data_IF_948588441442
#
_entry.id   IF_948588441442
#
_cell.length_a   1.000
_cell.length_b   1.000
_cell.length_c   1.000
_cell.angle_alpha   90.00
_cell.angle_beta   90.00
_cell.angle_gamma   90.00
#
_symmetry.space_group_name_H-M   'P 1'
#
loop_
_entity.id
_entity.type
_entity.pdbx_description
1 polymer ?
#
# COMPACT_ATOMS: atom_id res chain seq x y z
N UNK A 1 -21.23 -28.73 -3.10
CA UNK A 1 -21.34 -27.63 -1.77
C UNK A 1 -21.44 -26.64 -2.47
N UNK A 2 -22.59 -25.90 -2.20
CA UNK A 2 -22.54 -24.22 -2.90
C UNK A 2 -22.67 -23.34 -1.33
N UNK A 3 -21.32 -22.76 -0.76
CA UNK A 3 -20.61 -22.55 0.31
C UNK A 3 -20.78 -20.50 -0.09
N UNK A 4 -21.06 -20.04 -1.57
CA UNK A 4 -21.17 -19.06 -1.20
C UNK A 4 -22.16 -18.09 -0.36
N UNK A 5 -22.10 -16.75 -0.05
CA UNK A 5 -22.72 -16.42 0.83
C UNK A 5 -22.87 -16.33 2.22
N UNK A 6 -22.29 -17.32 2.55
CA UNK A 6 -21.44 -17.88 4.00
C UNK A 6 -21.26 -17.06 4.67
N UNK A 7 -20.80 -16.49 6.02
CA UNK A 7 -19.97 -16.11 6.74
C UNK A 7 -18.88 -16.73 7.46
N UNK A 8 -17.79 -17.26 6.18
CA UNK A 8 -16.93 -18.40 6.47
C UNK A 8 -15.93 -17.76 7.26
N UNK A 9 -15.54 -18.21 8.73
CA UNK A 9 -14.87 -17.98 9.48
C UNK A 9 -13.07 -18.75 8.97
N UNK A 10 -13.54 -20.10 8.61
CA UNK A 10 -12.57 -21.00 8.78
C UNK A 10 -13.66 -22.31 7.68
N UNK A 11 -12.74 -22.88 6.78
CA UNK A 11 -11.50 -22.30 6.12
C UNK A 11 -11.36 -20.84 5.60
N UNK A 12 -10.64 -20.39 4.85
CA UNK A 12 -10.48 -18.80 4.28
C UNK A 12 -11.42 -19.19 2.96
N UNK A 13 -12.48 -18.60 2.38
CA UNK A 13 -13.52 -18.74 1.02
C UNK A 13 -12.13 -19.41 0.01
N UNK A 14 -11.48 -18.59 0.15
CA UNK A 14 -10.09 -19.29 -1.17
C UNK A 14 -9.94 -20.38 -1.26
N UNK A 15 -10.38 -21.29 -0.04
CA UNK A 15 -9.83 -23.05 0.41
C UNK A 15 -10.99 -23.53 -0.32
N UNK A 16 -12.25 -22.55 0.48
CA UNK A 16 -12.98 -23.25 0.55
C UNK A 16 -13.99 -23.42 -0.69
N UNK A 17 -13.41 -22.17 -1.85
CA UNK A 17 -14.12 -22.69 -3.23
C UNK A 17 -13.31 -23.03 -4.32
N UNK A 18 -12.03 -23.82 -3.35
CA UNK A 18 -11.25 -25.12 -4.44
C UNK A 18 -12.04 -26.30 -3.73
N UNK A 19 -12.90 -26.50 -3.23
CA UNK A 19 -13.57 -27.66 -2.91
C UNK A 19 -13.12 -28.25 -2.05
N UNK A 20 -14.09 -29.46 -1.67
CA UNK A 20 -14.49 -30.76 -0.51
C UNK A 20 -12.66 -30.78 -0.15
N UNK A 21 -11.66 -31.19 -1.10
CA UNK A 21 -10.72 -31.94 -0.87
C UNK A 21 -9.80 -31.00 -0.05
N UNK A 22 -9.85 -29.61 -0.58
CA UNK A 22 -8.86 -28.47 0.14
C UNK A 22 -9.53 -27.98 1.02
N UNK A 23 -10.50 -28.42 1.26
CA UNK A 23 -11.47 -27.78 2.72
C UNK A 23 -10.70 -28.90 3.78
N UNK A 24 -10.32 -30.35 3.53
CA UNK A 24 -10.32 -31.91 3.92
C UNK A 24 -8.76 -31.33 4.55
N UNK A 25 -8.01 -31.14 3.70
CA UNK A 25 -6.53 -30.94 3.64
C UNK A 25 -5.93 -30.08 4.57
N UNK A 26 -6.71 -28.65 4.23
CA UNK A 26 -6.90 -27.70 5.13
C UNK A 26 -6.91 -27.73 6.48
N UNK A 27 -7.79 -28.40 7.10
CA UNK A 27 -8.52 -28.99 8.60
C UNK A 27 -7.56 -29.96 9.00
N UNK A 28 -6.90 -30.72 8.30
CA UNK A 28 -5.79 -31.77 8.59
C UNK A 28 -4.41 -31.49 8.58
N UNK A 29 -4.05 -30.18 7.96
CA UNK A 29 -2.87 -29.80 8.38
C UNK A 29 -3.00 -28.73 9.36
N UNK A 30 -4.17 -27.95 9.83
CA UNK A 30 -4.58 -27.35 11.05
C UNK A 30 -4.41 -28.34 12.54
N UNK A 31 -4.82 -29.38 12.14
CA UNK A 31 -5.06 -30.46 13.41
C UNK A 31 -3.41 -30.45 13.83
N UNK A 32 -2.37 -30.89 12.65
CA UNK A 32 -0.77 -31.09 12.95
C UNK A 32 -0.06 -29.98 12.73
N UNK A 33 -0.77 -28.85 12.47
CA UNK A 33 0.54 -27.80 12.62
C UNK A 33 0.05 -26.63 13.75
N UNK A 34 -1.17 -26.61 14.18
CA UNK A 34 -1.95 -25.71 14.94
C UNK A 34 -1.85 -24.60 13.97
N UNK A 35 -2.59 -23.11 14.83
CA UNK A 35 -2.94 -22.19 14.34
C UNK A 35 -2.17 -21.16 14.24
N UNK A 36 -1.14 -20.88 13.41
CA UNK A 36 0.21 -19.61 14.43
C UNK A 36 -0.68 -18.37 13.80
N UNK A 37 -0.20 -17.24 14.50
CA UNK A 37 -1.02 -16.10 14.04
C UNK A 37 0.19 -15.46 13.18
N UNK A 38 -0.50 -15.16 11.91
CA UNK A 38 0.25 -14.20 10.30
C UNK A 38 0.46 -12.96 11.11
N UNK A 39 2.14 -12.71 11.84
CA UNK A 39 2.67 -12.00 12.36
C UNK A 39 3.18 -10.87 11.32
N UNK A 40 3.30 -11.15 10.21
CA UNK A 40 3.71 -9.90 9.13
C UNK A 40 2.51 -9.26 7.64
N UNK A 41 2.67 -8.04 8.30
CA UNK A 41 1.94 -7.30 6.96
C UNK A 41 2.91 -6.83 5.87
N UNK A 42 2.23 -7.37 4.59
CA UNK A 42 2.41 -6.28 3.66
C UNK A 42 2.27 -4.98 3.49
N UNK A 43 3.41 -3.90 3.50
CA UNK A 43 3.15 -2.99 3.46
C UNK A 43 3.57 -1.85 2.14
N UNK A 44 3.20 -1.85 1.04
CA UNK A 44 3.81 -0.91 -0.52
C UNK A 44 3.42 -0.21 0.08
N UNK A 45 4.55 1.01 -0.46
CA UNK A 45 4.70 2.23 -0.67
C UNK A 45 4.64 2.65 -2.26
N UNK A 46 3.26 3.46 -2.45
CA UNK A 46 3.42 3.80 -4.12
C UNK A 46 3.19 5.26 -4.00
N UNK A 47 3.37 5.74 -5.82
CA UNK A 47 3.03 6.68 -5.97
C UNK A 47 4.38 7.26 -7.14
N UNK A 48 4.02 8.51 -7.70
CA UNK A 48 4.75 8.92 -8.51
C UNK A 48 6.63 9.02 -7.91
N UNK A 49 7.56 9.39 -9.17
CA UNK A 49 8.62 10.02 -8.97
C UNK A 49 8.98 11.18 -7.68
N UNK A 50 9.81 11.31 -6.93
CA UNK A 50 10.15 12.58 -6.07
C UNK A 50 8.85 13.19 -5.45
N UNK A 51 8.03 12.71 -4.98
CA UNK A 51 6.80 12.64 -3.85
C UNK A 51 7.27 12.24 -2.89
N UNK A 52 8.29 11.74 -2.66
CA UNK A 52 8.97 11.44 -1.13
C UNK A 52 8.79 10.52 -0.25
N UNK A 53 8.74 9.17 -1.08
CA UNK A 53 8.27 7.93 -0.93
C UNK A 53 9.61 7.17 0.25
N UNK A 54 10.52 6.91 -0.60
CA UNK A 54 11.89 6.54 0.07
C UNK A 54 12.40 7.30 1.49
N UNK A 55 12.20 8.72 1.06
CA UNK A 55 12.33 9.34 2.70
C UNK A 55 11.18 9.47 3.63
N UNK A 56 10.37 9.35 3.15
CA UNK A 56 9.41 8.60 4.13
C UNK A 56 9.49 7.62 5.12
N UNK A 57 9.71 6.39 4.09
CA UNK A 57 10.35 4.89 4.52
C UNK A 57 11.65 5.41 5.87
N UNK A 58 12.73 6.03 5.30
CA UNK A 58 13.82 6.42 6.45
C UNK A 58 13.31 7.30 7.45
N UNK A 59 12.11 7.72 7.52
CA UNK A 59 11.30 8.59 8.66
C UNK A 59 10.50 7.56 9.73
N UNK A 60 9.87 6.71 8.81
CA UNK A 60 9.31 5.80 10.03
C UNK A 60 10.24 4.71 10.49
N UNK A 61 11.36 4.06 9.63
CA UNK A 61 11.77 2.97 10.05
C UNK A 61 13.08 3.65 10.95
N UNK A 62 13.93 4.36 10.42
CA UNK A 62 15.29 5.01 10.85
C UNK A 62 15.19 6.32 11.78
N UNK A 63 13.26 6.84 11.88
CA UNK A 63 13.33 8.22 12.83
C UNK A 63 14.47 9.27 12.10
N UNK A 64 14.55 9.26 10.84
CA UNK A 64 15.76 10.16 10.36
C UNK A 64 15.01 10.69 9.36
N UNK A 65 15.61 11.83 8.94
CA UNK A 65 15.62 12.70 7.84
C UNK A 65 16.78 12.35 6.80
N UNK A 66 16.62 11.70 5.94
CA UNK A 66 17.24 11.62 4.83
C UNK A 66 16.72 12.38 3.79
N UNK A 67 17.53 13.30 3.44
CA UNK A 67 17.35 14.13 1.89
C UNK A 67 18.18 12.80 0.80
N UNK A 68 17.49 12.94 -0.35
CA UNK A 68 17.98 11.91 -1.38
C UNK A 68 18.40 12.34 -2.67
N UNK A 69 18.96 12.44 -3.08
CA UNK A 69 19.55 13.22 -4.58
C UNK A 69 18.58 12.65 -6.03
N UNK A 70 18.56 13.51 -6.83
CA UNK A 70 17.74 12.82 -8.06
C UNK A 70 18.70 12.00 -8.42
N UNK A 71 19.53 11.88 -8.34
CA UNK A 71 20.53 10.27 -8.82
C UNK A 71 21.02 9.30 -8.10
N UNK A 72 20.31 9.44 -6.77
CA UNK A 72 20.24 8.20 -6.01
C UNK A 72 18.75 8.01 -5.52
N UNK A 73 17.88 8.37 -6.59
CA UNK A 73 16.75 7.70 -6.72
C UNK A 73 16.52 5.96 -6.23
N UNK A 74 15.34 5.69 -5.55
CA UNK A 74 15.36 4.04 -5.80
C UNK A 74 15.10 3.43 -7.09
N UNK A 75 15.91 2.62 -7.50
CA UNK A 75 15.58 1.41 -8.36
C UNK A 75 15.16 0.31 -8.46
N UNK A 76 14.02 0.13 -9.18
CA UNK A 76 13.36 -1.43 -8.71
C UNK A 76 12.58 -1.08 -7.51
N UNK A 77 12.68 -2.23 -6.69
CA UNK A 77 11.75 -2.70 -5.43
C UNK A 77 13.01 -2.67 -4.08
N UNK A 78 12.92 -2.16 -3.21
CA UNK A 78 13.77 -1.87 -1.61
C UNK A 78 12.74 -2.64 -0.81
N UNK A 79 12.80 -3.82 -0.07
CA UNK A 79 12.07 -4.62 1.05
C UNK A 79 12.84 -4.23 2.42
N UNK A 80 12.24 -3.48 3.02
CA UNK A 80 13.13 -3.52 4.77
C UNK A 80 11.56 -3.78 5.61
N UNK A 81 12.40 -4.87 7.01
CA UNK A 81 11.71 -5.21 7.88
C UNK A 81 11.12 -3.74 8.81
N UNK A 82 10.06 -3.38 9.22
CA UNK A 82 9.67 -2.62 10.44
C UNK A 82 8.80 -2.82 11.48
N UNK A 83 9.52 -3.35 12.58
CA UNK A 83 9.23 -4.23 14.00
C UNK A 83 7.90 -2.62 14.36
N UNK A 84 6.53 -3.57 14.60
CA UNK A 84 5.81 -2.09 15.17
C UNK A 84 6.23 -2.34 16.67
N UNK A 85 5.18 -1.43 17.18
CA UNK A 85 5.27 -1.38 18.57
C UNK A 85 4.78 -2.88 19.23
N UNK A 86 3.93 -3.76 18.66
CA UNK A 86 3.13 -4.93 19.20
C UNK A 86 4.71 -5.59 18.16
N UNK A 87 5.24 -6.00 19.25
CA UNK A 87 6.18 -6.74 18.72
C UNK A 87 6.21 -8.38 17.92
N UNK A 88 4.65 -8.85 18.64
CA UNK A 88 4.32 -10.00 17.41
C UNK A 88 4.04 -9.28 16.43
N UNK A 89 4.39 -8.17 15.82
CA UNK A 89 3.59 -7.95 14.14
C UNK A 89 4.85 -7.33 14.00
N UNK A 90 5.27 -7.76 12.53
CA UNK A 90 6.18 -7.02 11.40
C UNK A 90 5.51 -6.51 10.30
N UNK A 91 6.01 -5.38 9.94
CA UNK A 91 5.34 -4.81 8.61
C UNK A 91 6.73 -4.95 7.30
N UNK A 92 6.43 -5.93 6.36
CA UNK A 92 7.29 -5.79 5.22
C UNK A 92 7.45 -4.75 4.32
N UNK A 93 7.84 -3.64 4.71
CA UNK A 93 7.99 -2.37 3.57
C UNK A 93 8.46 -2.45 2.45
N UNK A 94 7.64 -2.75 1.33
CA UNK A 94 7.72 -2.31 -0.27
C UNK A 94 7.94 -0.99 -0.76
N UNK A 95 9.41 -0.35 -0.98
CA UNK A 95 9.53 1.12 -1.37
C UNK A 95 9.97 0.60 -2.90
N UNK A 96 8.89 1.55 -3.92
CA UNK A 96 8.81 1.39 -4.93
C UNK A 96 9.84 2.82 -5.92
N UNK A 97 10.50 2.10 -6.33
CA UNK A 97 10.91 3.31 -7.46
C UNK A 97 9.90 4.24 -8.20
N UNK A 98 9.41 4.93 -8.51
CA UNK A 98 8.41 6.10 -9.26
C UNK A 98 8.48 6.31 -9.98
N UNK A 99 9.75 6.25 -10.47
CA UNK A 99 9.87 6.26 -12.05
C UNK A 99 8.97 5.54 -13.40
N UNK A 100 8.67 6.36 -14.30
CA UNK A 100 7.75 5.47 -15.25
C UNK A 100 8.10 3.94 -15.72
N UNK A 101 9.55 4.32 -15.94
CA UNK A 101 9.99 2.77 -16.14
C UNK A 101 9.41 1.51 -15.42
N UNK A 102 9.24 2.18 -14.23
CA UNK A 102 9.15 0.64 -13.29
C UNK A 102 7.35 0.68 -12.64
N UNK A 103 6.56 1.54 -13.48
CA UNK A 103 5.18 1.05 -13.35
C UNK A 103 4.55 0.04 -13.57
N UNK A 104 5.17 -0.63 -15.02
CA UNK A 104 4.58 -2.14 -15.18
C UNK A 104 5.07 -3.02 -14.35
N UNK A 105 7.00 -3.12 -13.86
CA UNK A 105 7.28 -3.60 -12.93
C UNK A 105 6.09 -4.05 -11.32
N UNK A 106 5.67 -2.69 -10.82
CA UNK A 106 4.83 -2.39 -10.06
C UNK A 106 3.73 -3.74 -9.99
N UNK A 107 3.17 -3.38 -11.30
CA UNK A 107 2.19 -4.63 -11.39
C UNK A 107 2.45 -5.87 -11.09
N UNK A 108 3.44 -6.89 -10.91
CA UNK A 108 3.92 -7.59 -10.79
C UNK A 108 3.76 -8.09 -8.94
N UNK A 109 3.79 -6.80 -8.49
CA UNK A 109 3.90 -7.01 -6.92
C UNK A 109 3.04 -7.08 -6.19
N UNK A 110 1.83 -6.28 -6.84
CA UNK A 110 0.35 -5.63 -5.75
C UNK A 110 -0.67 -6.82 -6.22
N UNK A 111 -0.91 -7.06 -4.73
CA UNK A 111 -1.99 -8.04 -4.27
C UNK A 111 -2.55 -7.86 -3.05
N UNK A 112 -3.71 -8.98 -3.19
CA UNK A 112 -4.98 -9.16 -2.17
C UNK A 112 -4.20 -8.75 -0.75
N UNK A 113 -4.92 -8.28 0.40
CA UNK A 113 -4.24 -8.43 1.50
C UNK A 113 -2.78 -7.65 2.10
N UNK A 114 -3.11 -6.53 1.33
CA UNK A 114 -2.03 -5.46 1.53
C UNK A 114 -2.90 -4.46 1.76
N UNK A 115 -1.20 -3.47 2.50
CA UNK A 115 -1.56 -2.32 3.06
C UNK A 115 -1.08 -1.52 2.18
N UNK A 116 -2.14 -0.39 1.94
CA UNK A 116 -1.14 0.32 0.31
C UNK A 116 -0.74 1.71 0.94
N UNK A 117 0.13 2.48 1.03
CA UNK A 117 0.17 4.03 1.35
C UNK A 117 0.54 4.62 -0.07
N UNK A 118 -0.25 5.29 -0.69
CA UNK A 118 -0.34 6.05 -1.75
C UNK A 118 0.13 7.35 -1.82
N UNK A 119 1.36 8.03 -1.81
CA UNK A 119 2.17 8.87 -1.44
C UNK A 119 2.57 9.87 -2.69
N UNK A 120 1.82 11.08 -2.48
CA UNK A 120 1.15 11.98 -3.34
C UNK A 120 1.49 13.53 -3.30
N UNK A 121 2.12 14.57 -4.04
CA UNK A 121 2.24 15.84 -3.37
C UNK A 121 1.58 17.03 -4.38
N UNK A 122 0.85 17.91 -4.10
CA UNK A 122 0.30 18.95 -4.71
C UNK A 122 1.43 19.24 -5.99
N UNK A 123 2.58 19.51 -5.30
CA UNK A 123 3.71 20.06 -6.17
C UNK A 123 4.09 19.07 -7.12
N UNK A 124 4.17 19.67 -8.34
CA UNK A 124 4.69 19.39 -9.79
C UNK A 124 6.04 19.93 -10.49
N UNK A 125 6.84 20.50 -9.55
CA UNK A 125 7.25 21.96 -10.16
C UNK A 125 9.00 20.81 -9.14
N UNK A 126 8.67 19.79 -8.72
CA UNK A 126 9.97 18.83 -8.12
C UNK A 126 10.28 17.55 -9.04
N UNK A 127 9.37 17.70 -10.29
CA UNK A 127 9.70 16.36 -11.04
C UNK A 127 9.98 16.82 -12.80
N UNK A 128 11.39 17.11 -12.61
CA UNK A 128 11.67 17.34 -13.96
C UNK A 128 12.20 15.95 -14.62
N UNK A 129 11.31 16.35 -16.03
CA UNK A 129 10.77 15.20 -16.93
C UNK A 129 10.24 14.11 -16.76
N UNK A 130 9.50 13.94 -15.57
CA UNK A 130 8.54 12.90 -15.19
C UNK A 130 7.12 13.11 -15.61
N UNK A 131 5.97 12.35 -15.77
CA UNK A 131 4.68 12.20 -16.30
C UNK A 131 3.70 12.46 -15.19
N UNK A 132 3.51 13.32 -14.17
CA UNK A 132 2.81 13.44 -13.38
C UNK A 132 1.78 12.37 -13.53
N UNK A 133 1.40 11.68 -12.82
CA UNK A 133 0.13 10.19 -12.37
C UNK A 133 -0.80 11.39 -11.27
N UNK A 134 -2.05 11.61 -11.60
CA UNK A 134 -2.94 11.69 -10.67
C UNK A 134 -2.82 10.31 -9.35
N UNK A 135 -3.27 10.71 -8.65
CA UNK A 135 -4.23 9.51 -7.26
C UNK A 135 -5.04 8.50 -7.97
N UNK A 136 -5.46 9.02 -8.80
CA UNK A 136 -6.64 7.60 -9.49
C UNK A 136 -5.91 7.29 -10.54
N UNK A 137 -4.77 7.10 -10.99
CA UNK A 137 -4.21 6.27 -11.75
C UNK A 137 -3.10 4.87 -11.28
N UNK A 138 -3.15 5.48 -9.94
CA UNK A 138 -2.49 4.62 -8.69
C UNK A 138 -3.58 3.47 -8.06
N UNK A 139 -4.70 4.40 -7.77
CA UNK A 139 -5.78 3.42 -7.68
C UNK A 139 -6.28 2.52 -8.64
N UNK A 140 -6.78 2.74 -9.87
CA UNK A 140 -6.89 1.82 -11.19
C UNK A 140 -6.16 0.19 -10.49
N UNK A 141 -4.90 0.66 -10.54
CA UNK A 141 -3.93 -0.36 -10.15
C UNK A 141 -4.14 -1.29 -9.39
N UNK A 142 -4.20 -0.53 -7.60
CA UNK A 142 -4.89 -1.34 -6.61
C UNK A 142 -6.07 -1.73 -6.87
N UNK A 143 -6.99 -1.28 -7.29
CA UNK A 143 -8.24 -1.95 -7.82
C UNK A 143 -8.15 -3.03 -8.42
N UNK A 144 -7.54 -3.67 -9.35
CA UNK A 144 -7.56 -4.24 -10.00
C UNK A 144 -6.56 -5.45 -9.62
N UNK A 145 -5.47 -5.47 -8.98
CA UNK A 145 -5.00 -6.03 -8.79
C UNK A 145 -4.92 -6.27 -7.08
N UNK A 146 -4.95 -5.10 -6.18
CA UNK A 146 -5.10 -5.95 -4.44
C UNK A 146 -6.48 -5.17 -4.00
N UNK A 147 -7.53 -6.12 -4.85
CA UNK A 147 -8.86 -6.02 -4.13
C UNK A 147 -9.10 -6.73 -3.04
N UNK A 148 -10.02 -5.91 -2.49
CA UNK A 148 -10.35 -5.47 -1.34
C UNK A 148 -9.07 -4.67 -0.16
N UNK A 149 -8.27 -4.71 -0.51
CA UNK A 149 -7.15 -4.15 0.45
C UNK A 149 -7.37 -2.80 0.98
N UNK A 150 -6.36 -2.16 1.95
CA UNK A 150 -6.77 -1.08 2.36
C UNK A 150 -5.69 0.14 2.05
N UNK A 151 -6.21 1.49 1.97
CA UNK A 151 -5.54 2.34 1.19
C UNK A 151 -5.29 3.28 1.75
N UNK A 152 -4.14 4.11 2.78
CA UNK A 152 -4.12 5.45 3.21
C UNK A 152 -3.65 5.85 2.06
N UNK A 153 -4.13 7.03 1.89
CA UNK A 153 -3.65 8.62 1.18
C UNK A 153 -2.77 9.39 1.90
N UNK A 154 -1.43 9.71 1.38
CA UNK A 154 -0.44 10.20 2.08
C UNK A 154 0.22 11.23 1.52
N UNK A 155 -0.72 12.65 1.95
CA UNK A 155 -0.18 13.87 1.08
C UNK A 155 1.45 14.17 1.79
N UNK A 156 2.60 14.68 1.19
CA UNK A 156 3.63 14.34 1.37
C UNK A 156 3.78 15.72 1.29
N UNK A 157 5.47 16.06 1.55
CA UNK A 157 5.94 17.94 1.76
C UNK A 157 4.88 18.94 2.04
N UNK A 158 4.09 18.92 3.11
CA UNK A 158 3.23 19.95 3.38
C UNK A 158 4.06 21.18 3.94
N UNK A 159 5.36 21.03 4.14
CA UNK A 159 5.97 22.07 4.74
C UNK A 159 6.71 23.10 3.46
N UNK A 160 6.33 22.30 1.96
CA UNK A 160 6.45 23.01 0.69
C UNK A 160 5.49 24.03 0.22
N UNK A 161 4.34 23.83 0.69
CA UNK A 161 3.02 23.53 -0.36
C UNK A 161 2.09 24.15 1.03
N UNK A 162 1.20 25.17 0.89
CA UNK A 162 -0.19 25.43 1.81
C UNK A 162 -1.24 24.78 0.50
N UNK A 163 -0.75 24.38 -0.67
CA UNK A 163 -1.93 23.92 -1.47
C UNK A 163 -3.08 22.65 -0.92
N UNK A 164 -3.49 21.94 -1.07
CA UNK A 164 -4.62 20.83 -0.59
C UNK A 164 -5.40 20.60 -2.09
N UNK A 165 -4.88 18.78 -2.03
CA UNK A 165 -5.69 18.67 -3.38
C UNK A 165 -6.73 18.91 -2.73
N UNK A 166 -7.97 19.76 -2.92
CA UNK A 166 -9.28 19.66 -2.22
C UNK A 166 -9.62 18.86 -2.24
N UNK A 167 -10.67 19.14 -0.51
CA UNK A 167 -10.61 17.67 0.28
C UNK A 167 -11.88 17.11 -0.66
N UNK A 168 -12.57 17.81 -0.60
CA UNK A 168 -14.09 16.98 -1.58
C UNK A 168 -13.47 16.46 -2.66
N UNK A 169 -12.54 17.00 -3.41
CA UNK A 169 -12.37 15.56 -4.50
C UNK A 169 -11.44 14.89 -4.17
N UNK A 170 -10.73 14.30 -3.46
CA UNK A 170 -10.33 13.22 -2.18
C UNK A 170 -11.21 11.98 -1.90
N UNK A 171 -12.63 12.89 -1.21
CA UNK A 171 -13.54 12.16 -0.89
C UNK A 171 -14.49 11.72 -1.62
N UNK A 172 -14.62 12.33 -3.10
CA UNK A 172 -15.75 11.61 -4.24
C UNK A 172 -14.87 10.68 -4.89
N UNK A 173 -13.48 11.16 -4.51
CA UNK A 173 -12.17 9.48 -5.35
C UNK A 173 -12.40 8.44 -4.39
N UNK A 174 -12.15 8.49 -3.12
CA UNK A 174 -12.49 7.59 -2.29
C UNK A 174 -13.50 6.73 -2.25
N UNK A 175 -14.76 7.59 -2.26
CA UNK A 175 -16.08 7.25 -2.37
C UNK A 175 -16.07 5.70 -3.47
N UNK A 176 -15.89 6.71 -4.57
CA UNK A 176 -15.93 5.56 -6.18
C UNK A 176 -15.17 4.29 -6.21
N UNK A 177 -13.98 4.39 -5.32
CA UNK A 177 -12.89 3.38 -5.38
C UNK A 177 -13.34 2.83 -4.38
N UNK A 178 -14.45 3.08 -3.58
CA UNK A 178 -14.91 1.83 -2.54
C UNK A 178 -15.86 1.09 -2.88
N UNK A 179 -16.88 2.38 -3.25
CA UNK A 179 -17.98 1.48 -3.82
C UNK A 179 -18.02 0.42 -4.96
N UNK A 180 -17.22 0.93 -6.20
CA UNK A 180 -16.94 0.28 -7.50
C UNK A 180 -16.38 -0.78 -7.72
N UNK A 181 -15.11 -0.78 -6.35
CA UNK A 181 -13.94 -1.80 -6.70
C UNK A 181 -13.78 -2.23 -5.01
N UNK A 182 -14.37 -2.01 -4.07
CA UNK A 182 -14.14 -2.69 -3.14
C UNK A 182 -12.94 -2.34 -2.24
N UNK A 183 -12.36 -1.36 -2.21
CA UNK A 183 -11.10 -0.56 -2.03
C UNK A 183 -11.75 0.24 -0.38
N UNK A 184 -10.83 -0.19 0.83
CA UNK A 184 -11.17 0.45 2.00
C UNK A 184 -10.45 1.39 2.06
N UNK A 185 -10.41 2.67 2.67
CA UNK A 185 -9.82 3.32 2.80
C UNK A 185 -9.64 3.81 4.55
N UNK A 186 -7.99 3.93 4.63
CA UNK A 186 -7.96 4.63 6.16
C UNK A 186 -8.18 5.91 6.31
N UNK A 187 -7.93 6.97 7.38
CA UNK A 187 -7.66 8.11 7.68
C UNK A 187 -6.54 9.07 6.86
N UNK A 188 -6.51 10.00 6.02
CA UNK A 188 -5.74 10.81 5.19
C UNK A 188 -4.58 11.15 6.03
N UNK A 189 -3.48 11.23 6.08
CA UNK A 189 -2.41 11.88 6.23
C UNK A 189 -1.72 12.49 5.82
N UNK A 190 -1.25 13.65 6.57
CA UNK A 190 -0.50 15.05 5.76
C UNK A 190 0.93 15.05 6.60
N UNK A 191 2.47 15.18 5.61
CA UNK A 191 3.14 14.40 6.35
C UNK A 191 4.40 15.58 5.56
N UNK A 192 5.40 15.94 6.88
CA UNK A 192 6.41 16.50 6.11
C UNK A 192 7.57 15.27 6.69
N UNK A 193 8.15 14.84 6.34
CA UNK A 193 8.77 13.53 6.72
C UNK A 193 10.56 15.08 7.28
N UNK A 194 10.60 16.41 6.58
CA UNK A 194 11.57 16.88 6.81
C UNK A 194 11.43 17.54 8.59
N UNK A 195 10.55 18.19 8.66
CA UNK A 195 10.08 18.77 10.10
C UNK A 195 9.31 17.93 11.10
N UNK A 196 9.34 16.65 10.41
CA UNK A 196 8.71 15.29 11.17
C UNK A 196 6.88 15.72 11.97
N UNK A 197 6.34 16.48 10.76
CA UNK A 197 4.93 16.43 11.00
C UNK A 197 4.03 15.34 9.74
#
# INVERSE_FOLDING_TARGET
VYIGYNPLEKPPINIAEKGNEAILNYFAELEKSGETANSYIKLQIVGNGCVGKTTLVHRLLDKKYVEIPLKERTHGVIIKNWPLEDPAVIANVWDFGGQEIYHATHRLFLSPRTLYLLVYTPQKEDMPDETYFQPSYWLDYIADLGKGSRVILVQSKIDMSSDNLLSDDLEKLKRHYKTHHGLQFGQNLKVSAKTNK
#
